data_IF_115082200937
#
_entry.id   IF_115082200937
#
_cell.length_a   1.000
_cell.length_b   1.000
_cell.length_c   1.000
_cell.angle_alpha   90.00
_cell.angle_beta   90.00
_cell.angle_gamma   90.00
#
_symmetry.space_group_name_H-M   'P 1'
#
loop_
_entity.id
_entity.type
_entity.pdbx_description
1 polymer ?
#
# COMPACT_ATOMS: atom_id res chain seq x y z
N UNK A 1 2.15 19.10 -16.52
CA UNK A 1 2.79 17.89 -16.91
C UNK A 1 3.19 16.74 -15.59
N UNK A 2 3.69 15.84 -16.13
CA UNK A 2 3.56 14.37 -14.89
C UNK A 2 4.66 15.21 -13.67
N UNK A 3 4.46 14.80 -12.46
CA UNK A 3 5.30 14.63 -11.62
C UNK A 3 6.22 13.70 -11.91
N UNK A 4 7.78 14.01 -11.63
CA UNK A 4 8.93 13.51 -11.81
C UNK A 4 9.21 12.39 -10.23
N UNK A 5 9.17 11.35 -10.03
CA UNK A 5 9.62 11.07 -8.73
C UNK A 5 11.24 10.24 -9.03
N UNK A 6 12.27 11.00 -8.30
CA UNK A 6 13.27 10.54 -8.06
C UNK A 6 13.92 9.88 -6.95
N UNK A 7 14.03 8.32 -7.21
CA UNK A 7 14.70 8.08 -6.16
C UNK A 7 16.10 8.30 -5.32
N UNK A 8 16.06 8.09 -3.71
CA UNK A 8 17.53 8.83 -3.04
C UNK A 8 17.89 7.75 -2.18
N UNK A 9 19.15 7.81 -1.24
CA UNK A 9 19.45 7.58 -0.59
C UNK A 9 18.83 7.39 1.39
N UNK A 10 18.78 7.41 2.27
CA UNK A 10 18.73 7.69 3.70
C UNK A 10 19.56 8.63 4.42
N UNK A 11 20.71 8.64 3.22
CA UNK A 11 21.84 9.50 3.67
C UNK A 11 21.80 10.75 3.23
N UNK A 12 20.67 10.95 1.94
CA UNK A 12 20.69 11.74 1.69
C UNK A 12 19.61 12.28 2.01
N UNK A 13 19.11 12.15 2.52
CA UNK A 13 17.86 12.66 3.80
C UNK A 13 17.59 11.99 5.08
N UNK A 14 18.53 12.60 6.53
CA UNK A 14 18.36 12.07 6.94
C UNK A 14 17.51 12.71 8.55
N UNK A 15 17.06 11.61 9.06
CA UNK A 15 16.41 12.03 10.31
C UNK A 15 16.86 11.86 11.48
N UNK A 16 16.92 12.67 12.59
CA UNK A 16 16.96 12.61 13.82
C UNK A 16 16.70 10.90 14.17
N UNK A 17 16.01 10.17 14.30
CA UNK A 17 15.95 8.75 14.47
C UNK A 17 16.24 7.76 13.42
N UNK A 18 16.82 6.65 13.65
CA UNK A 18 17.35 5.72 12.72
C UNK A 18 16.22 5.11 12.04
N UNK A 19 16.37 4.60 10.66
CA UNK A 19 14.92 3.89 10.32
C UNK A 19 15.67 2.37 9.95
N UNK A 20 15.10 1.24 9.93
CA UNK A 20 15.35 0.06 9.50
C UNK A 20 15.13 -0.11 8.27
N UNK A 21 16.66 -0.88 7.44
CA UNK A 21 16.50 -0.74 5.90
C UNK A 21 15.27 -1.31 5.67
N UNK A 22 15.20 -2.70 6.38
CA UNK A 22 14.33 -3.74 5.94
C UNK A 22 13.14 -3.81 6.93
N UNK A 23 11.92 -3.61 6.57
CA UNK A 23 10.94 -3.46 7.91
C UNK A 23 9.51 -4.25 7.75
N UNK A 24 9.38 -5.15 6.61
CA UNK A 24 8.72 -5.89 5.38
C UNK A 24 8.20 -6.93 6.86
N UNK A 25 7.13 -7.26 6.88
CA UNK A 25 6.80 -8.17 8.09
C UNK A 25 5.84 -9.43 7.20
N UNK A 26 5.79 -10.36 7.87
CA UNK A 26 4.84 -11.88 7.36
C UNK A 26 3.87 -11.93 7.93
N UNK A 27 2.85 -11.83 7.05
CA UNK A 27 1.64 -12.26 7.77
C UNK A 27 0.87 -13.30 7.56
N UNK A 28 2.16 -14.69 7.65
CA UNK A 28 1.90 -16.16 7.83
C UNK A 28 0.77 -16.26 8.86
N UNK A 29 1.26 -15.76 10.33
CA UNK A 29 0.12 -16.04 11.10
C UNK A 29 -1.20 -15.73 10.36
N UNK A 30 -1.66 -14.43 10.67
CA UNK A 30 -3.04 -14.27 9.61
C UNK A 30 -3.72 -15.51 9.06
N UNK A 31 -2.87 -15.64 8.20
CA UNK A 31 -3.08 -17.00 7.25
C UNK A 31 -3.72 -18.28 8.21
N UNK A 32 -2.65 -18.23 8.97
CA UNK A 32 -2.96 -19.83 9.49
C UNK A 32 -3.79 -19.92 11.04
N UNK A 33 -3.56 -19.01 11.22
CA UNK A 33 -5.29 -18.49 12.29
C UNK A 33 -6.49 -17.87 11.81
N UNK A 34 -6.59 -17.30 10.99
CA UNK A 34 -7.86 -17.00 10.70
C UNK A 34 -8.44 -17.21 9.21
N UNK A 35 -7.58 -17.57 8.64
CA UNK A 35 -7.60 -18.26 6.91
C UNK A 35 -7.91 -16.91 6.06
N UNK A 36 -7.26 -15.68 6.13
CA UNK A 36 -7.36 -14.30 5.64
C UNK A 36 -5.81 -14.05 5.13
N UNK A 37 -6.11 -14.37 3.90
CA UNK A 37 -5.16 -13.67 3.02
C UNK A 37 -5.26 -12.11 2.51
N UNK A 38 -4.00 -11.70 2.89
CA UNK A 38 -4.20 -10.00 2.43
C UNK A 38 -3.95 -10.09 1.06
N UNK A 39 -4.39 -9.17 0.22
CA UNK A 39 -4.17 -8.98 -1.25
C UNK A 39 -3.47 -7.99 -1.24
N UNK A 40 -2.74 -8.39 -2.97
CA UNK A 40 -1.26 -7.69 -3.07
C UNK A 40 -1.60 -5.89 -2.88
N UNK A 41 -0.11 -5.61 -1.98
CA UNK A 41 -0.53 -3.83 -1.87
C UNK A 41 -0.76 -2.95 -3.22
N UNK A 42 -0.61 -3.30 -4.16
CA UNK A 42 -1.13 -2.36 -5.13
C UNK A 42 -2.32 -2.66 -5.39
N UNK A 43 -3.07 -3.43 -5.39
CA UNK A 43 -4.69 -3.63 -5.57
C UNK A 43 -5.49 -2.97 -3.86
N UNK A 44 -4.75 -2.40 -2.55
CA UNK A 44 -5.37 -2.08 -1.65
C UNK A 44 -4.83 -0.82 -2.20
N UNK A 45 -3.94 -0.35 -2.65
CA UNK A 45 -3.54 1.31 -2.68
C UNK A 45 -4.30 1.86 -3.97
N UNK A 46 -4.73 1.31 -4.57
CA UNK A 46 -6.01 1.40 -6.05
C UNK A 46 -7.32 1.41 -5.27
N UNK A 47 -7.63 0.65 -4.26
CA UNK A 47 -9.01 1.28 -3.62
C UNK A 47 -9.08 2.05 -2.72
N UNK A 48 -7.94 2.90 -1.98
CA UNK A 48 -8.02 4.10 -1.45
C UNK A 48 -8.11 5.07 -2.55
N UNK A 49 -8.01 5.10 -3.61
CA UNK A 49 -8.52 6.25 -5.04
C UNK A 49 -9.48 6.17 -5.42
N UNK A 50 -10.24 4.66 -5.32
CA UNK A 50 -11.58 4.83 -6.10
C UNK A 50 -12.35 5.32 -5.43
N UNK A 51 -12.88 6.73 -5.68
CA UNK A 51 -14.14 7.39 -4.65
C UNK A 51 -15.09 6.57 -4.35
N UNK A 52 -16.21 5.99 -3.62
CA UNK A 52 -17.48 5.51 -3.85
C UNK A 52 -18.45 6.27 -5.02
N UNK A 53 -17.97 7.22 -5.44
CA UNK A 53 -19.47 7.52 -6.38
C UNK A 53 -19.13 6.83 -7.78
N UNK A 54 -18.47 5.86 -7.80
CA UNK A 54 -18.42 5.01 -9.06
C UNK A 54 -19.01 4.11 -8.88
N UNK A 55 -19.16 3.39 -7.20
CA UNK A 55 -19.53 1.79 -7.00
C UNK A 55 -21.26 1.98 -7.11
N UNK A 56 -21.93 2.86 -7.01
CA UNK A 56 -23.59 3.48 -7.04
C UNK A 56 -24.40 2.99 -8.23
N UNK A 57 -23.36 3.09 -9.51
CA UNK A 57 -24.01 3.28 -10.89
C UNK A 57 -23.90 2.07 -11.78
N UNK A 58 -23.76 0.83 -10.28
CA UNK A 58 -23.32 -0.56 -11.62
C UNK A 58 -24.86 -1.24 -10.94
N UNK A 59 -25.39 -0.90 -10.91
CA UNK A 59 -27.19 -1.61 -10.91
C UNK A 59 -28.33 -0.68 -11.26
N UNK A 60 -28.45 -0.78 -12.92
CA UNK A 60 -29.56 -0.80 -13.48
C UNK A 60 -29.41 -1.11 -14.97
N UNK A 61 -29.47 -2.50 -15.29
CA UNK A 61 -30.11 -2.97 -16.45
C UNK A 61 -30.06 -4.90 -15.57
#
# INVERSE_FOLDING_TARGET
MPCRVNPISTEEFRSSTPRPAYSVLSNSRLVQTFGVALPDWRTQLQRCFVSESLAANRGVD
#
